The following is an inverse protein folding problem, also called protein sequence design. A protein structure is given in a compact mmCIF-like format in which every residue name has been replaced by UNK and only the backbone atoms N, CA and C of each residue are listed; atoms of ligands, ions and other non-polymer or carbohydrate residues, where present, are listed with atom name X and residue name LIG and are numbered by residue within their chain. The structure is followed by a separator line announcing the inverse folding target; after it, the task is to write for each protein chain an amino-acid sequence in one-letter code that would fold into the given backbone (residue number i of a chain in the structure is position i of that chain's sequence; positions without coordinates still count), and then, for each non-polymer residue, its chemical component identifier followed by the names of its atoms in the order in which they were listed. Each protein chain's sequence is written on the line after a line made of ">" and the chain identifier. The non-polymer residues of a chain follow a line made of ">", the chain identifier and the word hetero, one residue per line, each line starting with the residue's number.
data_IF_804272320456
#
_entry.id   IF_804272320456
#
_cell.length_a   1.000
_cell.length_b   1.000
_cell.length_c   1.000
_cell.angle_alpha   90.00
_cell.angle_beta   90.00
_cell.angle_gamma   90.00
#
_symmetry.space_group_name_H-M   'P 1'
#
loop_
_entity.id
_entity.type
_entity.pdbx_description
1 polymer ?
#
# COMPACT_ATOMS: atom_id res chain seq x y z
N UNK A 1 27.73 15.70 44.22
CA UNK A 1 29.08 16.82 44.37
C UNK A 1 29.23 16.44 42.98
N UNK A 2 29.08 17.58 41.92
CA UNK A 2 29.67 17.50 40.72
C UNK A 2 29.32 16.81 39.49
N UNK A 3 27.90 17.70 39.10
CA UNK A 3 27.75 17.75 37.84
C UNK A 3 28.36 18.01 37.07
N UNK A 4 28.20 17.82 35.85
CA UNK A 4 28.73 18.19 34.13
C UNK A 4 27.95 17.98 33.23
N UNK A 5 26.87 19.36 32.54
CA UNK A 5 26.18 19.71 31.68
C UNK A 5 26.65 19.84 30.75
N UNK A 6 26.71 19.06 29.53
CA UNK A 6 27.66 19.54 27.97
C UNK A 6 26.66 19.82 26.90
N UNK A 7 26.34 21.27 26.99
CA UNK A 7 25.18 22.13 26.32
C UNK A 7 26.13 22.10 24.39
N UNK A 8 25.91 21.35 23.52
CA UNK A 8 26.25 22.24 22.55
C UNK A 8 25.37 22.63 21.67
N UNK A 9 25.54 23.68 21.11
CA UNK A 9 24.90 24.77 20.81
C UNK A 9 24.74 24.10 18.80
N UNK A 10 23.54 23.91 18.39
CA UNK A 10 23.65 23.58 17.43
C UNK A 10 23.40 25.30 16.21
N UNK A 11 24.14 26.22 15.83
CA UNK A 11 23.77 27.09 15.25
C UNK A 11 23.48 26.35 13.38
N UNK A 12 22.72 26.72 13.25
CA UNK A 12 22.18 26.20 11.30
C UNK A 12 21.31 27.47 10.51
N UNK A 13 22.24 28.03 9.97
CA UNK A 13 21.65 28.93 9.06
C UNK A 13 21.10 28.19 7.97
N UNK A 14 19.68 28.51 8.19
CA UNK A 14 18.45 28.38 7.09
C UNK A 14 18.41 29.59 6.09
N UNK A 15 19.50 29.04 4.91
CA UNK A 15 19.36 30.01 3.51
C UNK A 15 18.63 29.50 2.30
N UNK A 16 18.14 30.29 2.19
CA UNK A 16 17.39 29.77 0.26
C UNK A 16 16.20 29.13 -0.01
N UNK A 17 15.03 29.29 -0.34
CA UNK A 17 14.57 29.41 -1.56
C UNK A 17 12.83 29.94 -1.92
N UNK A 18 12.47 31.23 -1.87
CA UNK A 18 11.58 31.47 -2.81
C UNK A 18 11.48 30.84 -3.92
N UNK A 19 11.05 29.89 -4.42
CA UNK A 19 10.48 29.95 -5.99
C UNK A 19 8.91 29.83 -5.86
N UNK A 20 8.89 30.77 -7.11
CA UNK A 20 7.40 31.42 -7.37
C UNK A 20 6.64 30.41 -8.23
N UNK A 21 5.27 30.56 -7.41
CA UNK A 21 4.18 30.07 -8.47
C UNK A 21 3.93 30.51 -10.03
N UNK A 22 3.95 29.23 -10.87
CA UNK A 22 3.81 30.23 -12.18
C UNK A 22 2.36 29.39 -12.56
N UNK A 23 1.33 30.06 -13.35
CA UNK A 23 -0.20 29.62 -13.50
C UNK A 23 -0.28 28.84 -14.08
N UNK A 24 -1.82 28.69 -14.33
CA UNK A 24 -3.05 28.20 -15.26
C UNK A 24 -2.78 28.35 -16.69
N UNK A 25 -3.02 27.44 -17.89
CA UNK A 25 -3.23 27.32 -18.78
C UNK A 25 -4.68 26.25 -19.21
N UNK A 26 -5.71 26.69 -19.09
CA UNK A 26 -6.95 25.33 -19.62
C UNK A 26 -6.65 25.49 -21.05
N UNK A 27 -6.93 24.73 -21.85
CA UNK A 27 -7.53 24.70 -22.99
C UNK A 27 -8.96 23.83 -23.22
N UNK A 28 -9.64 24.82 -23.52
CA UNK A 28 -10.96 23.87 -23.86
C UNK A 28 -10.66 23.11 -25.24
N UNK A 29 -11.50 22.19 -25.34
CA UNK A 29 -11.88 21.76 -26.67
C UNK A 29 -13.05 21.39 -26.33
N UNK A 30 -14.61 21.85 -27.25
CA UNK A 30 -15.38 22.22 -27.28
C UNK A 30 -16.21 20.82 -28.37
N UNK A 31 -17.05 19.40 -29.17
CA UNK A 31 -17.41 19.14 -29.91
C UNK A 31 -18.33 17.77 -28.81
N UNK A 32 -19.43 17.46 -29.28
CA UNK A 32 -20.20 17.92 -29.71
C UNK A 32 -21.16 16.50 -29.15
N UNK A 33 -23.15 17.02 -29.92
CA UNK A 33 -23.95 15.69 -29.31
C UNK A 33 -24.29 14.61 -29.93
N UNK A 34 -24.74 14.10 -28.83
CA UNK A 34 -25.67 12.88 -28.68
C UNK A 34 -26.58 12.38 -30.37
N UNK A 35 -26.93 10.98 -30.27
CA UNK A 35 -28.46 10.67 -30.13
C UNK A 35 -28.82 9.50 -29.20
N UNK A 36 -29.59 9.88 -28.12
CA UNK A 36 -30.06 8.65 -27.56
C UNK A 36 -30.68 7.51 -28.06
N UNK A 37 -30.32 6.05 -28.18
CA UNK A 37 -31.33 5.27 -27.85
C UNK A 37 -31.66 4.25 -26.74
N UNK A 38 -33.36 4.46 -26.50
CA UNK A 38 -33.51 3.76 -25.43
C UNK A 38 -33.76 2.64 -25.54
N UNK A 39 -32.92 1.79 -24.56
CA UNK A 39 -32.83 0.53 -24.44
C UNK A 39 -32.96 -0.14 -22.52
N UNK A 40 -34.27 -0.40 -22.14
CA UNK A 40 -34.67 -0.71 -20.93
C UNK A 40 -34.39 -2.28 -20.75
N UNK A 41 -32.96 -2.62 -20.78
CA UNK A 41 -33.03 -3.63 -20.28
C UNK A 41 -32.68 -3.97 -19.18
N UNK A 42 -33.09 -4.19 -17.97
CA UNK A 42 -32.37 -4.37 -16.61
C UNK A 42 -31.44 -5.83 -16.61
N UNK A 43 -30.39 -5.49 -16.28
CA UNK A 43 -29.23 -6.79 -15.84
C UNK A 43 -29.60 -7.19 -14.56
N UNK A 44 -29.80 -8.65 -14.58
CA UNK A 44 -29.73 -9.32 -13.07
C UNK A 44 -28.60 -9.67 -12.87
N UNK A 45 -27.60 -8.61 -12.63
CA UNK A 45 -26.20 -9.14 -11.63
C UNK A 45 -25.44 -7.74 -10.95
N UNK A 46 -26.12 -8.04 -9.83
CA UNK A 46 -25.65 -7.08 -8.44
C UNK A 46 -25.39 -8.41 -7.37
N UNK A 47 -24.83 -9.33 -7.56
CA UNK A 47 -24.33 -10.05 -6.08
C UNK A 47 -23.12 -10.46 -6.16
N UNK A 48 -22.65 -10.57 -7.03
CA UNK A 48 -20.97 -11.67 -6.84
C UNK A 48 -20.09 -10.18 -6.78
N UNK A 49 -20.13 -9.25 -7.18
CA UNK A 49 -19.36 -8.07 -7.21
C UNK A 49 -19.32 -7.46 -5.67
N UNK A 50 -20.69 -7.50 -5.16
CA UNK A 50 -20.87 -6.91 -3.60
C UNK A 50 -19.92 -8.17 -2.87
N UNK A 51 -20.19 -9.56 -2.68
CA UNK A 51 -20.04 -10.54 -1.94
C UNK A 51 -18.55 -10.40 -2.35
N UNK A 52 -18.07 -10.31 -3.55
CA UNK A 52 -16.09 -9.78 -3.64
C UNK A 52 -15.72 -9.46 -2.80
N UNK A 53 -16.15 -8.10 -2.73
CA UNK A 53 -15.30 -6.95 -2.04
C UNK A 53 -15.88 -6.85 -0.28
N UNK A 54 -16.76 -7.75 -0.17
CA UNK A 54 -17.06 -8.05 1.61
C UNK A 54 -16.20 -9.17 2.01
N UNK A 55 -15.73 -10.15 1.18
CA UNK A 55 -14.82 -11.29 1.94
C UNK A 55 -13.51 -10.97 1.69
N UNK A 56 -13.06 -10.04 1.09
CA UNK A 56 -11.91 -9.00 0.71
C UNK A 56 -11.93 -8.40 2.06
N UNK A 57 -12.91 -7.43 2.66
CA UNK A 57 -12.43 -6.80 3.94
C UNK A 57 -12.73 -7.82 5.21
N UNK A 58 -13.46 -8.93 4.89
CA UNK A 58 -13.12 -10.03 6.15
C UNK A 58 -12.00 -10.55 6.19
N UNK A 59 -11.53 -11.19 5.13
CA UNK A 59 -9.76 -11.92 4.81
C UNK A 59 -8.95 -10.25 5.86
N UNK A 60 -8.71 -8.91 5.72
CA UNK A 60 -8.08 -8.01 6.10
C UNK A 60 -7.94 -7.85 7.31
N UNK A 61 -9.76 -7.96 7.86
CA UNK A 61 -10.23 -7.25 9.30
C UNK A 61 -9.66 -9.01 10.27
N UNK A 62 -9.74 -10.17 9.83
CA UNK A 62 -9.46 -11.33 10.35
C UNK A 62 -7.81 -11.75 10.50
N UNK A 63 -7.04 -11.42 9.38
CA UNK A 63 -5.83 -12.09 9.40
C UNK A 63 -4.61 -11.60 10.04
N UNK A 64 -4.01 -12.50 10.55
CA UNK A 64 -2.75 -12.27 11.70
C UNK A 64 -1.32 -12.45 11.23
N UNK A 65 -1.63 -13.92 10.37
CA UNK A 65 0.09 -14.32 10.12
C UNK A 65 -0.22 -13.78 8.36
N UNK A 66 1.15 -13.30 8.19
CA UNK A 66 1.78 -13.23 7.45
C UNK A 66 2.65 -13.76 6.88
N UNK A 67 2.84 -14.09 5.59
CA UNK A 67 3.95 -15.10 4.48
C UNK A 67 4.96 -13.68 3.51
N UNK A 68 6.04 -13.43 3.88
CA UNK A 68 6.10 -12.46 2.70
C UNK A 68 7.00 -13.33 2.03
N UNK A 69 6.79 -12.89 0.58
CA UNK A 69 7.52 -13.40 -0.73
C UNK A 69 7.60 -12.27 -1.90
N UNK A 70 9.10 -12.09 -2.22
CA UNK A 70 9.36 -11.32 -3.01
C UNK A 70 10.24 -12.37 -4.26
N UNK A 71 9.61 -12.18 -5.54
CA UNK A 71 9.80 -12.26 -7.23
C UNK A 71 11.03 -11.51 -7.34
N UNK A 72 10.90 -10.00 -6.52
CA UNK A 72 11.87 -9.55 -7.09
C UNK A 72 13.69 -9.30 -6.89
N UNK A 73 14.67 -9.00 -7.91
CA UNK A 73 15.84 -9.16 -7.87
C UNK A 73 16.51 -8.34 -6.38
N UNK A 74 15.74 -6.74 -6.90
CA UNK A 74 16.19 -5.66 -5.94
C UNK A 74 15.70 -5.52 -4.55
N UNK A 75 14.48 -6.32 -4.12
CA UNK A 75 14.26 -6.45 -2.93
C UNK A 75 13.59 -7.76 -2.28
N UNK A 76 14.79 -7.53 -1.34
CA UNK A 76 14.78 -8.92 -0.55
C UNK A 76 13.40 -9.33 0.17
N UNK A 77 13.07 -10.58 0.92
CA UNK A 77 12.29 -10.45 1.80
C UNK A 77 12.78 -10.24 3.18
N UNK A 78 13.43 -10.58 3.47
CA UNK A 78 13.93 -9.78 5.01
C UNK A 78 13.91 -8.63 5.07
N UNK A 79 14.06 -7.72 3.91
CA UNK A 79 14.33 -6.29 3.80
C UNK A 79 12.82 -5.41 3.73
N UNK A 80 11.84 -6.12 3.42
CA UNK A 80 10.51 -6.10 3.62
C UNK A 80 9.80 -6.63 5.06
N UNK A 81 10.34 -7.66 5.78
CA UNK A 81 9.45 -8.11 7.13
C UNK A 81 10.33 -6.98 8.01
N UNK A 82 11.60 -6.81 7.67
CA UNK A 82 12.25 -5.68 9.05
C UNK A 82 11.41 -4.53 8.99
N UNK A 83 10.93 -3.93 7.94
CA UNK A 83 10.68 -2.77 7.36
C UNK A 83 8.64 -2.43 8.26
N UNK A 84 8.30 -4.21 7.75
CA UNK A 84 6.91 -4.62 8.20
C UNK A 84 6.66 -4.34 9.91
N UNK A 85 7.54 -4.85 10.37
CA UNK A 85 7.51 -4.84 12.53
C UNK A 85 8.22 -4.41 12.86
N UNK A 86 8.57 -3.24 12.25
CA UNK A 86 9.51 -1.54 12.41
C UNK A 86 8.30 -0.60 12.91
N UNK A 87 6.95 -0.70 12.06
CA UNK A 87 5.83 0.19 11.71
C UNK A 87 4.97 0.14 13.26
N UNK A 88 4.50 0.71 13.64
CA UNK A 88 4.14 1.01 15.03
C UNK A 88 2.63 -0.21 14.65
N UNK A 89 2.06 0.07 13.20
CA UNK A 89 0.60 -0.42 13.28
C UNK A 89 0.82 -1.67 12.60
N UNK A 90 2.12 -2.19 12.72
CA UNK A 90 1.41 -3.55 12.62
C UNK A 90 1.78 -4.18 14.01
N UNK A 91 2.36 -3.45 14.91
CA UNK A 91 2.86 -4.43 16.18
C UNK A 91 1.18 -3.76 17.01
N UNK A 92 0.85 -2.92 17.27
CA UNK A 92 -0.88 -2.44 17.60
C UNK A 92 -1.97 -3.67 16.95
N UNK A 93 -1.54 -4.11 15.88
CA UNK A 93 -2.51 -4.65 14.89
C UNK A 93 -2.32 -6.11 15.23
N UNK A 94 -1.56 -6.39 16.16
CA UNK A 94 -0.99 -7.88 16.96
C UNK A 94 -0.63 -9.19 15.42
N UNK A 95 -0.06 -8.09 14.47
CA UNK A 95 0.30 -9.20 12.97
C UNK A 95 1.81 -9.61 13.34
N UNK A 96 1.92 -11.27 13.16
CA UNK A 96 2.62 -12.05 13.16
C UNK A 96 3.61 -12.56 11.43
N UNK A 97 4.93 -11.90 11.63
CA UNK A 97 5.36 -13.32 9.76
C UNK A 97 5.87 -14.39 10.52
N UNK A 98 5.28 -15.36 9.63
CA UNK A 98 5.60 -16.66 9.19
C UNK A 98 6.41 -16.89 8.29
N UNK A 99 7.32 -17.87 8.67
CA UNK A 99 7.97 -18.34 7.38
C UNK A 99 7.42 -19.53 6.54
N UNK A 100 6.26 -20.15 7.15
CA UNK A 100 5.37 -21.29 6.61
C UNK A 100 4.65 -20.53 5.94
N UNK A 101 4.49 -20.88 4.81
CA UNK A 101 3.15 -20.21 3.79
C UNK A 101 2.07 -21.04 4.24
N UNK A 102 1.71 -21.94 4.54
CA UNK A 102 1.11 -22.63 4.85
C UNK A 102 0.12 -22.42 6.44
N UNK A 103 0.97 -21.69 7.16
CA UNK A 103 0.53 -21.51 8.21
C UNK A 103 0.30 -19.96 7.97
N UNK A 104 0.30 -19.03 6.70
CA UNK A 104 -0.19 -17.29 6.69
C UNK A 104 -1.65 -17.60 6.14
N UNK A 105 -2.35 -16.53 7.16
CA UNK A 105 -3.77 -15.98 6.22
C UNK A 105 -3.45 -15.26 5.10
N UNK A 106 -2.33 -14.28 5.09
CA UNK A 106 -2.36 -13.67 3.91
C UNK A 106 -0.43 -13.54 3.20
N UNK A 107 -0.63 -13.88 1.91
CA UNK A 107 0.64 -14.04 1.51
C UNK A 107 1.00 -12.60 0.63
N UNK A 108 2.30 -11.82 0.89
CA UNK A 108 2.34 -10.79 0.54
C UNK A 108 3.29 -10.74 -0.22
N UNK A 109 3.29 -10.94 -1.90
CA UNK A 109 3.91 -10.62 -2.71
C UNK A 109 4.01 -9.46 -3.32
N UNK A 110 5.88 -9.20 -3.85
CA UNK A 110 6.64 -8.22 -3.66
C UNK A 110 7.36 -8.88 -5.60
N UNK A 111 6.47 -7.86 -6.85
CA UNK A 111 7.48 -8.38 -8.06
C UNK A 111 7.98 -6.96 -8.46
N UNK A 112 8.79 -7.11 -9.29
CA UNK A 112 9.27 -5.79 -10.33
C UNK A 112 8.83 -6.30 -11.49
N UNK A 113 7.90 -5.51 -12.19
CA UNK A 113 7.53 -5.07 -13.50
C UNK A 113 8.40 -5.17 -14.52
N UNK A 114 8.37 -5.93 -15.57
CA UNK A 114 10.14 -6.03 -16.65
C UNK A 114 10.31 -4.12 -17.06
N UNK A 115 9.11 -3.45 -16.95
CA UNK A 115 9.63 -2.15 -17.22
C UNK A 115 10.06 -1.03 -16.22
N UNK A 116 9.48 -0.56 -15.09
CA UNK A 116 9.80 0.65 -13.92
C UNK A 116 9.26 0.43 -12.62
N UNK A 117 8.58 -0.22 -12.42
CA UNK A 117 7.33 -0.20 -11.22
C UNK A 117 7.50 -1.74 -10.70
N UNK A 118 7.41 -1.33 -9.26
CA UNK A 118 6.52 -2.75 -8.53
C UNK A 118 5.86 -2.57 -8.15
N UNK A 119 5.10 -3.70 -7.93
CA UNK A 119 4.09 -4.01 -7.85
C UNK A 119 3.76 -5.20 -6.54
N UNK A 120 3.01 -4.97 -5.45
CA UNK A 120 2.56 -5.74 -4.54
C UNK A 120 1.17 -6.38 -4.46
N UNK A 121 0.96 -7.64 -4.17
CA UNK A 121 -0.60 -7.88 -3.84
C UNK A 121 -0.14 -8.93 -2.91
N UNK A 122 -1.35 -9.01 -2.07
CA UNK A 122 -1.95 -9.86 -0.64
C UNK A 122 -2.72 -10.75 -0.92
N UNK A 123 -2.87 -11.73 -0.63
CA UNK A 123 -3.49 -12.93 -1.32
C UNK A 123 -3.78 -13.56 0.10
N UNK A 124 -5.02 -13.28 0.38
CA UNK A 124 -5.64 -14.45 1.41
C UNK A 124 -5.55 -15.75 0.73
N UNK A 125 -4.81 -16.57 1.56
CA UNK A 125 -4.40 -17.49 1.06
C UNK A 125 -5.80 -18.80 1.22
N UNK A 126 -6.64 -18.62 2.12
CA UNK A 126 -7.83 -19.73 2.22
C UNK A 126 -8.48 -19.54 0.66
N UNK A 127 -9.11 -18.07 0.35
CA UNK A 127 -9.73 -18.05 -0.88
C UNK A 127 -8.95 -17.72 -2.33
N UNK A 128 -7.76 -17.41 -1.59
CA UNK A 128 -6.89 -16.90 -3.21
C UNK A 128 -7.58 -16.14 -4.13
N UNK A 129 -7.79 -15.16 -3.15
CA UNK A 129 -8.39 -13.62 -3.50
C UNK A 129 -7.48 -12.74 -3.43
N UNK A 130 -7.31 -12.02 -4.07
CA UNK A 130 -6.57 -10.73 -4.09
C UNK A 130 -7.11 -9.90 -2.99
N UNK A 131 -6.49 -9.23 -1.71
CA UNK A 131 -7.17 -8.99 -1.19
C UNK A 131 -7.02 -6.82 -0.71
N UNK A 132 -5.29 -7.37 -1.37
CA UNK A 132 -4.80 -6.00 -1.33
C UNK A 132 -3.54 -5.49 -2.37
N UNK A 133 -3.23 -4.57 -2.68
CA UNK A 133 -2.06 -4.18 -3.45
C UNK A 133 -2.37 -2.86 -4.23
N UNK A 134 -1.03 -2.62 -4.94
CA UNK A 134 -0.49 -1.23 -5.69
C UNK A 134 0.76 -1.50 -6.21
N UNK A 135 0.41 -0.58 -6.85
CA UNK A 135 2.32 -0.12 -7.99
C UNK A 135 2.84 1.11 -7.42
N UNK A 136 4.02 0.89 -7.34
CA UNK A 136 5.21 1.73 -6.54
C UNK A 136 6.65 1.97 -7.64
N UNK A 137 6.90 3.29 -7.00
CA UNK A 137 8.37 3.46 -8.06
C UNK A 137 8.92 3.74 -6.78
N UNK A 138 10.04 3.75 -7.25
CA UNK A 138 11.72 3.85 -6.17
C UNK A 138 11.81 4.91 -6.10
N UNK A 139 10.89 6.22 -6.68
CA UNK A 139 11.69 7.50 -6.52
C UNK A 139 11.01 7.77 -5.26
N UNK A 140 12.25 8.55 -3.66
CA UNK A 140 11.30 9.18 -2.48
C UNK A 140 10.92 8.27 -1.79
N UNK A 141 12.31 7.04 -1.30
CA UNK A 141 12.78 6.13 -0.14
C UNK A 141 12.61 4.80 -0.87
N UNK A 142 13.03 3.55 -0.34
CA UNK A 142 12.53 2.46 -0.51
C UNK A 142 11.56 1.80 -0.84
N UNK A 143 11.46 0.78 -1.95
CA UNK A 143 10.18 0.13 -2.06
C UNK A 143 9.81 -0.51 -1.22
N UNK A 144 10.60 -1.48 -0.27
CA UNK A 144 10.82 -1.93 1.17
C UNK A 144 9.59 -1.36 2.08
N UNK A 145 10.02 -0.59 2.41
CA UNK A 145 9.24 0.94 3.16
C UNK A 145 7.93 1.21 2.60
N UNK A 146 7.62 1.27 1.21
CA UNK A 146 6.56 1.86 0.78
C UNK A 146 5.65 0.67 0.60
N UNK A 147 5.98 -0.49 -0.22
CA UNK A 147 5.08 -1.89 0.16
C UNK A 147 4.65 -2.05 1.61
N UNK A 148 5.31 -1.36 2.55
CA UNK A 148 4.99 -2.27 4.36
C UNK A 148 4.06 -0.93 4.97
N UNK A 149 4.18 0.63 4.25
CA UNK A 149 3.42 1.01 4.48
C UNK A 149 1.76 1.14 4.11
N UNK A 150 1.80 1.13 2.72
CA UNK A 150 0.21 1.16 2.24
C UNK A 150 0.14 -0.06 2.57
N UNK A 151 0.35 -1.56 2.33
CA UNK A 151 0.10 -2.51 2.77
C UNK A 151 -0.67 -2.50 4.07
N UNK A 152 -0.17 -1.89 4.97
CA UNK A 152 -0.41 -1.56 6.56
C UNK A 152 -1.50 -0.58 6.51
N UNK A 153 -1.86 0.51 5.82
CA UNK A 153 -2.69 1.62 5.53
C UNK A 153 -3.91 0.71 4.94
N UNK A 154 -3.79 -0.45 4.00
CA UNK A 154 -5.07 -1.27 3.59
C UNK A 154 -6.14 -1.75 4.69
N UNK A 155 -4.89 -2.55 5.47
CA UNK A 155 -5.18 -3.46 6.12
C UNK A 155 -6.10 -2.61 7.72
N UNK A 156 -5.44 -1.30 8.13
CA UNK A 156 -5.59 -0.92 9.03
C UNK A 156 -7.80 0.04 8.81
N UNK A 157 -7.59 0.60 7.36
CA UNK A 157 -8.99 1.06 6.75
C UNK A 157 -10.22 0.03 6.83
N UNK A 158 -9.24 -1.32 6.52
CA UNK A 158 -10.14 -2.68 6.25
C UNK A 158 -11.09 -2.88 7.79
N UNK A 159 -9.86 -2.77 8.89
CA UNK A 159 -10.38 -2.93 10.49
C UNK A 159 -11.02 -1.89 11.25
N UNK A 160 -11.17 -0.79 10.30
CA UNK A 160 -11.85 0.14 10.82
C UNK A 160 -13.22 0.60 10.32
N UNK A 161 -13.34 -0.02 9.08
CA UNK A 161 -15.01 -0.04 8.44
C UNK A 161 -15.39 -1.18 9.21
#
# INVERSE_FOLDING_TARGET
>A
MKDYVNQTRFLTVSLLCLSAVSAFAQTTSKSESAPTLIGKATPPVSSKASETSSVQLISLRTAKYIFVRSKSLAVGVSVIEEKLQKRREFQSMGLVITRDPYAADIILEVHHDLFTKYVYTAVDRKTNIVVAGGKLSSLGGTVAGKVSERFLKQMLSARQS
#
